data_IF_400965545980
#
_entry.id   IF_400965545980
#
_cell.length_a   1.000
_cell.length_b   1.000
_cell.length_c   1.000
_cell.angle_alpha   90.00
_cell.angle_beta   90.00
_cell.angle_gamma   90.00
#
_symmetry.space_group_name_H-M   'P 1'
#
loop_
_entity.id
_entity.type
_entity.pdbx_description
1 polymer ?
#
# COMPACT_ATOMS: atom_id res chain seq x y z
N UNK A 1 5.34 -17.57 -11.24
CA UNK A 1 4.62 -16.85 -11.98
C UNK A 1 4.86 -15.49 -11.93
N UNK A 2 5.32 -14.91 -13.04
CA UNK A 2 5.28 -13.63 -13.47
C UNK A 2 4.99 -13.27 -15.01
N UNK A 3 3.97 -11.95 -14.61
CA UNK A 3 3.22 -11.67 -15.78
C UNK A 3 4.11 -10.27 -16.24
N UNK A 4 4.28 -10.14 -17.70
CA UNK A 4 5.26 -9.38 -18.80
C UNK A 4 6.38 -8.77 -17.61
N UNK A 5 7.33 -9.86 -17.07
CA UNK A 5 8.27 -9.34 -16.04
C UNK A 5 8.19 -8.78 -15.19
N UNK A 6 6.63 -8.76 -14.25
CA UNK A 6 6.36 -8.32 -12.63
C UNK A 6 6.40 -9.71 -12.76
N UNK A 7 6.90 -9.56 -11.34
CA UNK A 7 6.77 -11.08 -10.83
C UNK A 7 5.35 -10.26 -9.73
N UNK A 8 4.67 -11.48 -9.07
CA UNK A 8 3.86 -10.90 -8.16
C UNK A 8 4.10 -11.19 -6.95
N UNK A 9 4.08 -10.12 -6.04
CA UNK A 9 4.48 -9.91 -4.41
C UNK A 9 3.90 -11.46 -3.79
N UNK A 10 5.09 -11.73 -2.82
CA UNK A 10 4.60 -13.05 -2.08
C UNK A 10 3.59 -13.10 -1.08
N UNK A 11 3.65 -11.40 -0.69
CA UNK A 11 2.30 -11.78 -0.05
C UNK A 11 0.92 -11.90 -0.64
N UNK A 12 0.95 -11.82 -1.94
CA UNK A 12 -0.63 -12.29 -2.48
C UNK A 12 -0.16 -13.63 -2.79
N UNK A 13 0.63 -14.44 -2.82
CA UNK A 13 0.57 -16.08 -2.89
C UNK A 13 0.68 -16.93 -1.17
N UNK A 14 0.84 -15.80 0.10
CA UNK A 14 0.91 -16.47 0.93
C UNK A 14 -0.36 -17.19 1.31
N UNK A 15 -1.75 -16.83 0.64
CA UNK A 15 -2.58 -17.38 1.11
C UNK A 15 -3.49 -16.89 2.65
N UNK A 16 -2.49 -15.71 3.37
CA UNK A 16 -2.58 -15.02 4.27
C UNK A 16 -3.87 -13.75 4.45
N UNK A 17 -4.95 -14.05 4.05
CA UNK A 17 -6.12 -12.66 4.33
C UNK A 17 -5.80 -11.56 4.78
N UNK A 18 -5.32 -11.58 5.78
CA UNK A 18 -5.55 -10.20 6.92
C UNK A 18 -3.87 -9.45 5.92
N UNK A 19 -3.22 -10.43 5.71
CA UNK A 19 -2.23 -9.35 5.12
C UNK A 19 -2.42 -8.79 3.66
N UNK A 20 -2.97 -9.79 2.58
CA UNK A 20 -3.82 -9.54 1.36
C UNK A 20 -4.16 -8.34 1.32
N UNK A 21 -5.24 -8.31 2.47
CA UNK A 21 -5.98 -6.69 2.98
C UNK A 21 -5.23 -5.39 2.95
N UNK A 22 -4.79 -5.69 4.08
CA UNK A 22 -3.11 -4.17 4.45
C UNK A 22 -2.72 -4.21 3.24
N UNK A 23 -2.14 -5.22 2.38
CA UNK A 23 -1.12 -5.20 1.05
C UNK A 23 -2.40 -4.06 0.22
N UNK A 24 -3.07 -4.81 -0.10
CA UNK A 24 -4.10 -3.81 -0.70
C UNK A 24 -4.96 -2.41 -0.84
N UNK A 25 -4.83 -2.24 0.59
CA UNK A 25 -5.16 -0.73 1.04
C UNK A 25 -3.49 -0.08 1.35
N UNK A 26 -2.72 -0.56 1.61
CA UNK A 26 -1.10 0.01 1.50
C UNK A 26 -0.85 0.78 -0.23
N UNK A 27 -1.50 -0.65 -0.95
CA UNK A 27 -1.16 0.15 -2.33
C UNK A 27 -2.61 0.97 -3.03
N UNK A 28 -3.35 0.74 -2.30
CA UNK A 28 -4.52 2.12 -2.69
C UNK A 28 -4.69 3.33 -2.19
N UNK A 29 -4.16 3.40 -1.29
CA UNK A 29 -3.32 4.67 -0.32
C UNK A 29 -2.17 5.10 -1.27
N UNK A 30 -1.35 4.58 -1.73
CA UNK A 30 0.16 4.71 -2.43
C UNK A 30 -0.52 4.86 -4.17
N UNK A 31 -1.42 4.56 -4.87
CA UNK A 31 -1.87 5.11 -6.01
C UNK A 31 -2.63 6.12 -5.85
N UNK A 32 -3.58 6.61 -4.66
CA UNK A 32 -4.00 7.59 -4.66
C UNK A 32 -3.40 9.00 -4.33
N UNK A 33 -2.22 8.71 -3.56
CA UNK A 33 -1.29 9.58 -2.88
C UNK A 33 -0.35 10.15 -4.33
N UNK A 34 -0.21 9.41 -5.42
CA UNK A 34 0.71 9.76 -6.90
C UNK A 34 -0.52 10.40 -7.88
N UNK A 35 -1.60 9.99 -7.73
CA UNK A 35 -2.58 10.32 -8.62
C UNK A 35 -3.52 11.28 -8.60
N UNK A 36 -3.99 11.64 -7.00
CA UNK A 36 -4.64 12.19 -6.94
C UNK A 36 -3.86 13.12 -4.90
N UNK A 37 -2.65 13.79 -4.90
CA UNK A 37 -2.68 13.75 -3.60
C UNK A 37 -3.38 14.69 -2.70
N UNK A 38 -4.47 15.31 -2.93
CA UNK A 38 -5.44 16.11 -3.07
C UNK A 38 -6.83 15.76 -1.96
N UNK A 39 -6.80 14.84 -2.30
CA UNK A 39 -7.59 14.21 -1.19
C UNK A 39 -7.33 13.85 -0.18
N UNK A 40 -5.94 13.69 0.35
CA UNK A 40 -5.47 13.56 2.09
C UNK A 40 -5.34 14.82 2.22
N UNK A 41 -5.24 16.12 1.93
CA UNK A 41 -5.37 17.45 2.24
C UNK A 41 -7.02 17.87 2.53
N UNK A 42 -7.81 17.38 1.99
CA UNK A 42 -9.44 17.68 2.10
C UNK A 42 -9.86 17.20 2.96
N UNK A 43 -9.53 15.67 2.89
CA UNK A 43 -10.30 14.67 4.10
C UNK A 43 -9.31 14.32 5.29
N UNK A 44 -10.81 14.03 6.38
CA UNK A 44 -9.52 13.26 7.56
C UNK A 44 -9.55 12.13 6.86
N UNK A 45 -8.31 11.59 6.91
CA UNK A 45 -7.61 10.59 7.03
C UNK A 45 -7.78 9.85 7.94
N UNK A 46 -8.37 8.13 8.14
CA UNK A 46 -8.34 7.40 9.56
C UNK A 46 -6.87 7.29 10.15
N UNK A 47 -7.07 6.56 11.59
CA UNK A 47 -5.72 6.62 12.32
C UNK A 47 -4.94 5.73 11.64
N UNK A 48 -5.84 4.74 10.96
CA UNK A 48 -5.33 3.17 10.31
C UNK A 48 -4.65 3.78 9.24
N UNK A 49 -5.04 4.35 8.27
CA UNK A 49 -4.70 4.42 6.51
C UNK A 49 -3.54 5.60 7.22
N UNK A 50 -2.69 6.43 8.39
CA UNK A 50 -1.87 7.34 8.29
C UNK A 50 -0.90 6.14 9.03
N UNK A 51 -1.16 5.43 9.55
CA UNK A 51 0.37 4.26 10.08
C UNK A 51 0.52 3.41 8.59
N UNK A 52 -0.42 2.98 8.47
CA UNK A 52 0.11 2.20 7.05
C UNK A 52 0.91 3.27 5.77
N UNK A 53 0.79 4.65 5.41
CA UNK A 53 1.34 5.46 5.00
C UNK A 53 2.61 5.25 5.99
N UNK A 54 2.99 5.40 6.98
CA UNK A 54 4.05 5.79 7.56
C UNK A 54 5.18 4.21 7.10
N UNK A 55 4.44 3.19 7.92
CA UNK A 55 5.16 2.15 7.56
C UNK A 55 5.78 1.71 6.13
N UNK A 56 4.59 2.31 5.41
CA UNK A 56 4.80 2.43 3.35
C UNK A 56 6.56 3.29 3.72
N UNK A 57 6.43 4.41 4.35
CA UNK A 57 7.69 5.35 4.24
C UNK A 57 9.14 4.67 4.57
N UNK A 58 8.56 4.07 5.66
CA UNK A 58 9.81 3.59 6.32
C UNK A 58 10.73 2.17 5.39
N UNK A 59 9.42 1.28 5.11
CA UNK A 59 9.44 0.53 3.86
C UNK A 59 10.51 0.90 3.11
N UNK A 60 10.19 1.90 1.79
CA UNK A 60 11.07 2.94 1.07
C UNK A 60 12.39 3.51 1.56
N UNK A 61 12.86 3.81 2.96
CA UNK A 61 14.16 4.07 3.72
C UNK A 61 14.82 2.78 4.01
N UNK A 62 14.07 1.80 3.87
CA UNK A 62 15.26 0.40 4.59
C UNK A 62 15.69 -0.04 3.19
N UNK A 63 15.15 0.50 1.81
CA UNK A 63 15.51 -0.14 1.09
C UNK A 63 16.77 0.53 -0.16
#
# INVERSE_FOLDING_TARGET
DEFKGSKVPEVLLSGNHKEIEKWRRKKSLLRTLIRRPKIFTNKKISKEDLDLLKELEKSFKEN
#
